data_IF_473215374146
#
_entry.id   IF_473215374146
#
_cell.length_a   1.000
_cell.length_b   1.000
_cell.length_c   1.000
_cell.angle_alpha   90.00
_cell.angle_beta   90.00
_cell.angle_gamma   90.00
#
_symmetry.space_group_name_H-M   'P 1'
#
loop_
_entity.id
_entity.type
_entity.pdbx_description
1 polymer ?
#
# COMPACT_ATOMS: atom_id res chain seq x y z
N UNK A 1 -42.60 -35.88 -13.97
CA UNK A 1 -42.24 -37.32 -13.02
C UNK A 1 -41.74 -38.16 -14.53
N UNK A 2 -40.41 -38.58 -14.30
CA UNK A 2 -39.70 -39.80 -15.06
C UNK A 2 -38.36 -39.26 -14.82
N UNK A 3 -37.72 -39.69 -13.49
CA UNK A 3 -36.91 -40.99 -13.47
C UNK A 3 -35.43 -40.74 -13.55
N UNK A 4 -34.51 -40.74 -12.84
CA UNK A 4 -33.08 -40.35 -13.21
C UNK A 4 -32.85 -41.69 -14.05
N UNK A 5 -31.63 -41.76 -14.80
CA UNK A 5 -30.77 -42.67 -14.06
C UNK A 5 -28.80 -42.13 -14.70
N UNK A 6 -27.88 -42.31 -13.62
CA UNK A 6 -26.80 -41.64 -13.57
C UNK A 6 -25.79 -43.01 -13.93
N UNK A 7 -25.07 -42.31 -14.47
CA UNK A 7 -23.42 -43.61 -14.48
C UNK A 7 -22.23 -42.83 -14.66
N UNK A 8 -21.65 -42.88 -13.64
CA UNK A 8 -20.44 -43.20 -12.79
C UNK A 8 -19.23 -43.73 -13.79
N UNK A 9 -18.01 -42.65 -14.20
CA UNK A 9 -17.00 -42.94 -15.16
C UNK A 9 -16.17 -42.45 -14.07
N UNK A 10 -15.13 -43.26 -12.86
CA UNK A 10 -14.03 -43.64 -12.25
C UNK A 10 -13.25 -43.85 -13.66
N UNK A 11 -11.64 -43.16 -13.15
CA UNK A 11 -10.40 -43.36 -13.98
C UNK A 11 -9.21 -42.34 -14.07
N UNK A 12 -8.70 -42.13 -13.82
CA UNK A 12 -7.28 -42.58 -13.24
C UNK A 12 -6.38 -41.33 -12.91
N UNK A 13 -6.10 -41.62 -11.45
CA UNK A 13 -4.92 -40.63 -10.82
C UNK A 13 -3.45 -40.39 -11.54
N UNK A 14 -2.55 -39.89 -12.03
CA UNK A 14 -1.61 -39.43 -12.73
C UNK A 14 -0.51 -38.64 -11.90
N UNK A 15 0.55 -38.79 -12.10
CA UNK A 15 1.89 -39.26 -10.79
C UNK A 15 2.12 -37.22 -10.02
N UNK A 16 2.32 -38.07 -8.83
CA UNK A 16 2.95 -36.78 -7.66
C UNK A 16 4.41 -36.49 -8.87
N UNK A 17 4.98 -35.25 -9.26
CA UNK A 17 6.21 -35.11 -9.11
C UNK A 17 6.28 -34.29 -7.76
N UNK A 18 7.71 -34.62 -6.76
CA UNK A 18 8.05 -33.83 -6.09
C UNK A 18 9.67 -33.45 -5.92
N UNK A 19 9.74 -32.11 -6.15
CA UNK A 19 10.51 -31.56 -6.46
C UNK A 19 11.74 -31.18 -5.25
N UNK A 20 12.46 -32.05 -4.98
CA UNK A 20 13.51 -31.75 -3.36
C UNK A 20 14.57 -30.50 -3.65
N UNK A 21 14.24 -29.42 -3.51
CA UNK A 21 14.96 -28.55 -3.56
C UNK A 21 15.40 -28.06 -2.09
N UNK A 22 16.28 -29.12 -1.60
CA UNK A 22 16.60 -29.10 -0.43
C UNK A 22 18.19 -28.20 -0.63
N UNK A 23 18.29 -26.50 -0.78
CA UNK A 23 19.31 -25.78 -1.32
C UNK A 23 19.27 -25.13 0.25
N UNK A 24 20.34 -25.86 1.31
CA UNK A 24 20.79 -25.36 2.53
C UNK A 24 21.62 -24.21 2.21
N UNK A 25 20.87 -22.65 2.09
CA UNK A 25 22.17 -21.67 1.96
C UNK A 25 22.86 -22.31 3.67
N UNK A 26 23.94 -21.76 3.48
CA UNK A 26 25.37 -21.91 4.73
C UNK A 26 25.17 -20.33 4.90
N UNK A 27 24.62 -19.66 6.31
CA UNK A 27 24.93 -18.61 6.54
C UNK A 27 26.58 -18.46 6.98
N UNK A 28 27.52 -17.82 5.78
CA UNK A 28 28.48 -17.18 6.56
C UNK A 28 28.45 -15.93 7.41
N UNK A 29 27.34 -15.53 8.00
CA UNK A 29 27.81 -14.86 9.28
C UNK A 29 27.73 -15.36 10.62
N UNK A 30 28.36 -16.15 10.99
CA UNK A 30 28.70 -15.84 12.60
C UNK A 30 30.44 -15.38 13.14
N UNK A 31 31.02 -14.76 11.94
CA UNK A 31 32.32 -14.40 12.42
C UNK A 31 32.24 -12.92 12.67
N UNK A 32 31.49 -12.32 11.97
CA UNK A 32 31.32 -10.76 12.29
C UNK A 32 30.58 -10.41 13.28
N UNK A 33 29.64 -11.07 13.88
CA UNK A 33 28.77 -10.76 15.03
C UNK A 33 30.03 -10.38 16.21
N UNK A 34 30.82 -11.26 16.46
CA UNK A 34 31.44 -11.18 18.14
C UNK A 34 32.10 -9.71 18.11
N UNK A 35 32.63 -9.06 17.32
CA UNK A 35 33.68 -8.08 17.04
C UNK A 35 32.65 -6.62 17.43
N UNK A 36 31.05 -6.79 16.94
CA UNK A 36 30.30 -5.64 16.85
C UNK A 36 29.72 -5.01 18.99
N UNK A 37 30.19 -6.56 19.32
CA UNK A 37 29.22 -6.65 20.71
C UNK A 37 30.39 -5.47 21.70
N UNK A 38 31.42 -6.59 21.25
CA UNK A 38 32.69 -5.53 22.37
C UNK A 38 32.76 -4.46 21.82
N UNK A 39 32.49 -3.36 21.01
CA UNK A 39 32.29 -2.10 21.16
C UNK A 39 31.29 -1.61 21.52
N UNK A 40 30.35 -2.14 21.66
CA UNK A 40 29.16 -1.53 22.59
C UNK A 40 28.92 -1.16 23.85
N UNK A 41 29.65 -2.39 24.30
CA UNK A 41 29.52 -2.58 25.61
C UNK A 41 30.42 -1.17 26.47
N UNK A 42 31.19 -0.85 25.82
CA UNK A 42 32.44 0.40 26.99
C UNK A 42 32.24 1.82 26.43
N UNK A 43 30.85 1.89 25.13
CA UNK A 43 30.45 3.77 25.17
C UNK A 43 29.43 3.84 26.31
N UNK A 44 28.68 3.26 26.97
CA UNK A 44 27.47 3.31 27.63
C UNK A 44 27.10 3.98 28.99
N UNK A 45 28.47 3.98 29.60
CA UNK A 45 28.80 4.46 31.16
C UNK A 45 29.26 5.93 30.92
N UNK A 46 28.04 6.67 30.57
CA UNK A 46 28.13 8.07 31.04
C UNK A 46 27.04 8.82 30.36
N UNK A 47 26.41 9.00 31.13
CA UNK A 47 25.26 10.21 31.37
C UNK A 47 24.36 10.16 30.11
N UNK A 48 23.07 9.52 30.60
CA UNK A 48 21.62 10.15 30.12
C UNK A 48 21.19 9.08 30.70
N UNK A 49 19.93 9.46 31.73
CA UNK A 49 18.84 8.80 31.80
C UNK A 49 17.79 9.09 30.98
N UNK A 50 18.29 8.83 29.43
CA UNK A 50 17.26 8.65 28.83
C UNK A 50 16.28 7.60 29.26
N UNK A 51 15.52 7.76 30.07
CA UNK A 51 13.95 6.49 30.21
C UNK A 51 13.83 5.87 28.95
N UNK A 52 13.96 4.60 28.80
CA UNK A 52 14.13 3.70 27.89
C UNK A 52 12.36 4.00 27.15
N UNK A 53 11.60 4.42 26.95
CA UNK A 53 10.64 5.08 26.69
C UNK A 53 9.84 3.72 25.76
N UNK A 54 8.53 3.00 26.80
CA UNK A 54 7.59 2.00 26.53
C UNK A 54 7.05 1.65 24.87
N UNK A 55 7.05 0.51 24.52
CA UNK A 55 5.95 0.99 23.08
C UNK A 55 4.90 1.89 23.32
N UNK A 56 3.93 1.23 24.89
CA UNK A 56 2.75 2.01 24.74
C UNK A 56 2.79 3.55 25.10
N UNK A 57 4.15 4.01 25.87
CA UNK A 57 4.10 5.28 25.75
C UNK A 57 4.36 6.19 24.73
N UNK A 58 5.30 5.57 23.98
CA UNK A 58 5.93 5.94 22.35
C UNK A 58 4.31 6.05 21.98
N UNK A 59 3.58 5.23 21.77
CA UNK A 59 2.28 5.27 21.43
C UNK A 59 1.07 6.46 21.12
N UNK A 60 1.99 6.29 22.81
CA UNK A 60 0.76 7.73 23.80
C UNK A 60 1.09 8.61 23.78
N UNK A 61 2.68 9.18 22.80
CA UNK A 61 3.44 10.59 22.99
C UNK A 61 2.60 11.15 21.45
N UNK A 62 2.95 10.32 20.77
CA UNK A 62 2.43 10.20 19.33
C UNK A 62 0.96 10.40 18.75
N UNK A 63 0.13 9.77 20.08
CA UNK A 63 -1.37 10.29 19.42
C UNK A 63 -1.49 11.49 20.39
N UNK A 64 -0.90 12.02 21.29
CA UNK A 64 -1.32 13.21 21.71
C UNK A 64 -0.61 13.91 20.97
N UNK A 65 0.54 13.91 20.06
CA UNK A 65 0.94 14.88 19.46
C UNK A 65 -0.18 15.17 18.20
N UNK A 66 -0.50 14.06 17.52
CA UNK A 66 -1.46 14.14 16.69
C UNK A 66 -2.70 14.78 16.69
N UNK A 67 -3.23 14.61 18.46
CA UNK A 67 -4.72 15.35 18.66
C UNK A 67 -3.96 16.65 18.55
N UNK A 68 -2.93 16.86 18.79
CA UNK A 68 -2.71 18.67 19.17
C UNK A 68 -2.67 19.63 17.73
N UNK A 69 -1.80 18.87 16.52
CA UNK A 69 -1.98 19.06 15.26
C UNK A 69 -3.19 19.20 14.68
N UNK A 70 -4.21 18.07 15.13
CA UNK A 70 -5.29 18.82 14.25
C UNK A 70 -6.23 19.49 15.23
N UNK A 71 -6.12 19.61 16.35
CA UNK A 71 -6.57 20.80 16.94
C UNK A 71 -5.88 22.17 16.82
N UNK A 72 -4.67 22.41 16.28
CA UNK A 72 -3.82 23.85 15.76
C UNK A 72 -4.32 23.80 14.54
N UNK A 73 -5.04 23.00 13.78
CA UNK A 73 -5.48 23.34 12.67
C UNK A 73 -6.80 23.88 12.56
N UNK A 74 -7.88 22.93 13.10
CA UNK A 74 -8.53 23.59 13.25
C UNK A 74 -9.29 24.69 14.00
N UNK A 75 -8.08 24.98 14.72
CA UNK A 75 -8.30 26.14 15.15
C UNK A 75 -8.12 27.99 15.12
N UNK A 76 -7.26 27.65 13.69
CA UNK A 76 -6.57 28.44 12.74
C UNK A 76 -7.85 28.13 11.60
N UNK A 77 -9.08 27.45 11.87
CA UNK A 77 -10.05 27.76 10.80
C UNK A 77 -11.09 28.65 10.94
N UNK A 78 -11.55 29.51 10.41
CA UNK A 78 -12.50 30.67 10.33
C UNK A 78 -13.50 30.09 11.10
N UNK A 79 -14.17 29.18 10.99
CA UNK A 79 -15.15 28.37 11.96
C UNK A 79 -14.93 27.08 12.66
N UNK A 80 -13.95 27.32 13.53
CA UNK A 80 -13.78 26.95 14.65
C UNK A 80 -14.80 25.81 15.76
N UNK A 81 -15.35 25.06 15.76
CA UNK A 81 -16.69 23.72 16.51
C UNK A 81 -15.44 23.33 16.95
N UNK A 82 -16.19 23.42 18.38
CA UNK A 82 -15.76 21.88 19.65
C UNK A 82 -15.64 20.67 18.98
N UNK A 83 -16.47 20.20 18.10
CA UNK A 83 -16.80 18.76 17.47
C UNK A 83 -16.17 18.89 16.19
N UNK A 84 -15.27 19.61 15.88
CA UNK A 84 -14.15 19.57 14.31
C UNK A 84 -13.51 18.40 14.81
N UNK A 85 -12.73 18.28 15.51
CA UNK A 85 -11.59 17.17 15.73
C UNK A 85 -12.41 15.66 16.07
N UNK A 86 -13.39 15.49 16.38
CA UNK A 86 -14.44 14.17 16.81
C UNK A 86 -14.74 13.74 15.15
N UNK A 87 -15.43 15.16 14.66
CA UNK A 87 -15.55 14.85 13.19
C UNK A 87 -14.53 14.17 12.08
N UNK A 88 -13.08 15.13 12.25
CA UNK A 88 -11.93 14.53 11.60
C UNK A 88 -11.24 13.27 11.71
N UNK A 89 -11.37 13.08 13.20
CA UNK A 89 -10.92 11.92 13.48
C UNK A 89 -12.03 10.56 13.49
N UNK A 90 -13.51 10.66 13.43
CA UNK A 90 -14.21 9.97 12.36
C UNK A 90 -14.59 9.41 11.23
N UNK A 91 -14.28 10.67 10.49
CA UNK A 91 -14.13 10.59 9.26
C UNK A 91 -12.77 9.49 8.70
N UNK A 92 -11.30 10.27 9.30
CA UNK A 92 -10.45 9.35 9.01
C UNK A 92 -10.43 7.96 9.55
N UNK A 93 -11.03 7.18 10.63
CA UNK A 93 -11.41 6.32 10.78
C UNK A 93 -12.46 5.34 9.92
N UNK A 94 -13.11 6.12 9.63
CA UNK A 94 -14.36 5.40 8.74
C UNK A 94 -13.40 5.37 7.20
N UNK A 95 -12.09 6.08 6.60
CA UNK A 95 -11.50 6.06 5.39
C UNK A 95 -10.68 4.73 5.63
N UNK A 96 -9.85 4.99 6.80
CA UNK A 96 -9.54 3.39 7.27
C UNK A 96 -10.16 2.23 7.23
N UNK A 97 -11.37 2.09 7.61
CA UNK A 97 -12.30 1.54 7.71
C UNK A 97 -12.66 0.81 6.57
N UNK A 98 -12.71 1.79 5.14
CA UNK A 98 -13.24 1.31 4.01
C UNK A 98 -14.71 1.69 4.23
N UNK A 99 -15.77 2.38 5.00
CA UNK A 99 -17.07 2.38 5.46
C UNK A 99 -16.76 4.20 5.25
N UNK A 100 -16.04 5.09 4.97
CA UNK A 100 -16.11 6.69 4.37
C UNK A 100 -17.03 6.32 3.18
N UNK A 101 -18.06 7.08 3.32
CA UNK A 101 -19.27 7.82 2.01
C UNK A 101 -18.99 9.07 1.84
N UNK A 102 -18.04 9.09 0.43
CA UNK A 102 -17.85 10.60 0.28
C UNK A 102 -19.17 10.89 -1.19
N UNK A 103 -19.59 12.23 -0.90
CA UNK A 103 -20.53 12.70 -1.93
C UNK A 103 -19.94 13.37 -3.01
N UNK A 104 -19.53 13.08 -3.73
CA UNK A 104 -18.57 14.21 -5.23
C UNK A 104 -19.16 14.75 -6.26
N UNK A 105 -19.99 14.02 -6.90
CA UNK A 105 -20.74 13.92 -7.96
C UNK A 105 -21.52 15.71 -7.65
N UNK A 106 -22.20 16.18 -6.80
CA UNK A 106 -22.81 17.63 -7.00
C UNK A 106 -21.54 18.32 -7.28
N UNK A 107 -20.29 18.03 -6.47
CA UNK A 107 -18.98 19.70 -6.84
C UNK A 107 -18.26 19.04 -8.02
N UNK A 108 -18.55 18.05 -8.67
CA UNK A 108 -17.54 17.62 -9.98
C UNK A 108 -18.11 18.45 -11.07
N UNK A 109 -16.94 19.28 -11.33
CA UNK A 109 -17.24 20.42 -12.39
C UNK A 109 -16.66 19.92 -14.10
N UNK A 110 -16.50 18.72 -13.86
CA UNK A 110 -15.76 17.58 -14.96
C UNK A 110 -14.30 18.17 -15.59
N UNK A 111 -13.89 17.75 -17.06
CA UNK A 111 -12.73 18.01 -17.50
C UNK A 111 -13.09 17.75 -18.89
N UNK A 112 -12.06 19.48 -18.88
CA UNK A 112 -12.79 19.90 -20.31
C UNK A 112 -11.95 19.79 -21.32
N UNK A 113 -10.79 18.28 -21.41
CA UNK A 113 -9.74 18.16 -22.33
C UNK A 113 -9.64 16.50 -22.03
N UNK A 114 -9.83 15.59 -22.59
CA UNK A 114 -9.58 13.80 -22.58
C UNK A 114 -8.19 14.28 -22.83
N UNK A 115 -6.90 13.62 -21.94
CA UNK A 115 -6.02 13.09 -22.29
C UNK A 115 -5.96 11.69 -23.12
N UNK A 116 -5.87 11.79 -24.12
CA UNK A 116 -5.84 9.93 -25.08
C UNK A 116 -3.89 9.60 -24.94
N UNK A 117 -3.89 8.80 -23.70
CA UNK A 117 -2.23 8.54 -23.69
C UNK A 117 -2.76 6.64 -24.53
N UNK A 118 -0.98 7.18 -25.42
CA UNK A 118 -1.23 5.79 -25.89
C UNK A 118 0.48 5.54 -25.90
N UNK A 119 0.13 3.91 -25.43
CA UNK A 119 1.39 3.17 -25.02
C UNK A 119 1.73 2.50 -25.88
N UNK A 120 2.86 2.89 -26.92
CA UNK A 120 3.55 2.31 -27.87
C UNK A 120 4.28 0.88 -27.67
N UNK A 121 4.40 0.47 -26.73
CA UNK A 121 5.14 -0.11 -26.35
C UNK A 121 4.17 -2.17 -26.45
N UNK A 122 2.63 -1.74 -25.75
CA UNK A 122 2.26 -2.72 -25.98
C UNK A 122 1.68 -2.93 -27.47
N UNK A 123 1.41 -4.50 -27.98
CA UNK A 123 1.68 -4.63 -29.00
C UNK A 123 0.43 -6.22 -29.18
N UNK A 124 -0.60 -5.82 -28.03
CA UNK A 124 -1.60 -6.88 -27.80
C UNK A 124 -2.78 -5.80 -27.40
N UNK A 125 -3.57 -5.67 -27.03
CA UNK A 125 -5.17 -5.39 -26.48
C UNK A 125 -4.30 -5.12 -25.11
N UNK A 126 -4.59 -4.11 -24.41
CA UNK A 126 -4.45 -3.55 -22.80
C UNK A 126 -5.54 -4.29 -22.04
N UNK A 127 -5.57 -5.33 -21.28
CA UNK A 127 -6.39 -6.10 -20.29
C UNK A 127 -6.96 -5.49 -18.86
N UNK A 128 -5.75 -4.71 -17.93
CA UNK A 128 -5.87 -4.57 -17.12
C UNK A 128 -4.77 -3.17 -16.64
N UNK A 129 -5.22 -2.56 -15.56
CA UNK A 129 -4.41 -0.88 -15.74
C UNK A 129 -4.48 -0.30 -13.83
N UNK A 130 -3.28 -0.53 -13.66
CA UNK A 130 -3.30 -0.08 -12.33
C UNK A 130 -2.78 1.80 -11.89
N UNK A 131 -3.01 2.07 -11.18
CA UNK A 131 -2.03 3.78 -10.48
C UNK A 131 -1.80 3.81 -9.23
N UNK A 132 -0.70 4.74 -8.80
CA UNK A 132 0.19 4.86 -7.51
C UNK A 132 -0.82 5.46 -6.93
N UNK A 133 -1.00 5.62 -5.60
CA UNK A 133 -1.78 6.66 -4.78
C UNK A 133 -2.07 8.12 -4.85
N UNK A 134 -0.34 8.46 -5.72
CA UNK A 134 0.03 9.47 -5.71
C UNK A 134 -0.05 10.25 -7.13
N UNK A 135 -0.62 9.32 -7.98
CA UNK A 135 -1.06 9.50 -9.25
C UNK A 135 -0.18 9.46 -10.25
N UNK A 136 0.84 9.32 -10.04
CA UNK A 136 2.64 9.62 -10.92
C UNK A 136 2.52 8.78 -11.53
N UNK A 137 2.88 7.36 -11.43
CA UNK A 137 3.12 6.12 -12.08
C UNK A 137 1.90 4.96 -12.22
N UNK A 138 1.39 4.62 -13.93
CA UNK A 138 0.69 4.26 -14.03
C UNK A 138 1.37 2.84 -15.08
N UNK A 139 0.95 1.70 -14.36
CA UNK A 139 1.08 0.22 -14.89
C UNK A 139 -0.37 -0.29 -15.85
N UNK A 140 0.88 -0.29 -16.76
CA UNK A 140 -0.32 -1.67 -17.97
C UNK A 140 0.09 -2.83 -18.27
N UNK A 141 -1.22 -3.89 -17.90
CA UNK A 141 -0.54 -5.08 -18.64
C UNK A 141 -1.66 -5.39 -20.11
N UNK A 142 -1.19 -6.11 -20.69
CA UNK A 142 -1.35 -6.74 -22.14
C UNK A 142 -1.48 -7.87 -22.63
N UNK A 143 -2.38 -8.71 -23.58
CA UNK A 143 -2.55 -9.86 -23.64
C UNK A 143 -1.37 -10.47 -24.38
N UNK A 144 -0.60 -9.75 -24.48
CA UNK A 144 1.23 -9.51 -25.48
C UNK A 144 1.77 -10.62 -24.46
N UNK A 145 1.41 -10.18 -22.96
CA UNK A 145 2.58 -11.06 -22.18
C UNK A 145 3.07 -9.52 -21.38
N UNK A 146 2.79 -8.13 -22.20
CA UNK A 146 3.81 -6.95 -21.18
C UNK A 146 3.45 -6.52 -20.51
N UNK A 147 4.11 -5.89 -19.56
CA UNK A 147 3.64 -5.14 -18.38
C UNK A 147 4.82 -3.70 -18.69
N UNK A 148 3.99 -2.86 -19.17
CA UNK A 148 4.51 -1.61 -18.99
C UNK A 148 4.51 -0.66 -17.40
N UNK A 149 5.69 -0.02 -17.07
CA UNK A 149 5.82 1.04 -16.22
C UNK A 149 5.48 2.33 -17.13
N UNK A 150 4.73 3.67 -16.95
CA UNK A 150 4.69 4.70 -17.90
C UNK A 150 4.71 5.50 -16.57
N UNK A 151 5.45 6.80 -16.88
CA UNK A 151 5.40 8.09 -15.91
C UNK A 151 4.11 9.16 -16.61
N UNK A 152 3.50 9.37 -15.79
CA UNK A 152 2.17 10.89 -16.10
C UNK A 152 2.73 12.20 -16.53
N UNK A 153 4.46 12.23 -17.13
CA UNK A 153 4.60 13.49 -17.48
C UNK A 153 5.59 12.85 -19.08
N UNK A 154 5.51 12.03 -19.47
CA UNK A 154 6.08 11.41 -20.55
C UNK A 154 4.95 11.14 -21.82
N UNK A 155 3.71 11.23 -21.46
CA UNK A 155 2.53 10.58 -22.15
C UNK A 155 2.51 11.91 -23.07
N UNK A 156 2.90 12.10 -24.27
CA UNK A 156 3.03 13.03 -25.49
C UNK A 156 1.55 13.32 -25.68
N UNK A 157 1.25 14.63 -26.04
CA UNK A 157 0.15 15.12 -26.37
C UNK A 157 -0.29 14.74 -27.82
N UNK A 158 -0.90 13.90 -28.04
CA UNK A 158 -2.13 13.53 -29.21
C UNK A 158 -2.86 14.63 -29.47
N UNK A 159 -2.30 15.84 -29.82
CA UNK A 159 -2.92 16.88 -31.02
C UNK A 159 -1.46 17.79 -31.79
N UNK A 160 -1.84 16.89 -32.83
CA UNK A 160 -1.16 17.12 -34.17
C UNK A 160 -0.63 18.91 -34.31
#
# INVERSE_FOLDING_TARGET
>A
MLVEESTSKRLKKANKFVHDDNESIASTDEEFAEENLRNKTEKFESETDEEEETAQEKSLRLAKKYLQEIEEEEKDRAEFEESAVAQRLREEYLEQKGRLRKTVASNYIGHNKLILLRCKEHKGPITCICLSNDGSILYSGSKDGSLVKCKYLNIINING
#
